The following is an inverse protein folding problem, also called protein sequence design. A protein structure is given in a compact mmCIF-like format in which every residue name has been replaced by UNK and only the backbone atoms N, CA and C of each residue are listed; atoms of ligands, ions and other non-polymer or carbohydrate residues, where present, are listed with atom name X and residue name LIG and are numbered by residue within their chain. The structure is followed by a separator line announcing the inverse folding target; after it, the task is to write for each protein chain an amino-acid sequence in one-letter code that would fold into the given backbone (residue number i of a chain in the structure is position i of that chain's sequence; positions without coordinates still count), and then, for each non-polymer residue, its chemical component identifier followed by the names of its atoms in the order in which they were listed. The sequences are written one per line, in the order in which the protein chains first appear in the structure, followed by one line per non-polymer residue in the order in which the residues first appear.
data_IF_641686474628
#
_entry.id   IF_641686474628
#
_cell.length_a   1.000
_cell.length_b   1.000
_cell.length_c   1.000
_cell.angle_alpha   90.00
_cell.angle_beta   90.00
_cell.angle_gamma   90.00
#
_symmetry.space_group_name_H-M   'P 1'
#
loop_
_entity.id
_entity.type
_entity.pdbx_description
1 polymer ?
#
# COMPACT_ATOMS: atom_id res chain seq x y z
N UNK A 1 -3.42 -16.00 6.35
CA UNK A 1 -2.95 -15.28 5.39
C UNK A 1 -2.17 -13.80 6.20
N UNK A 2 -2.30 -13.69 7.46
CA UNK A 2 -1.42 -12.48 8.11
C UNK A 2 -0.02 -13.40 8.16
N UNK A 3 -0.18 -14.51 9.10
CA UNK A 3 1.33 -15.51 8.94
C UNK A 3 1.32 -15.68 7.92
N UNK A 4 1.27 -16.06 6.72
CA UNK A 4 1.68 -15.72 5.23
C UNK A 4 2.54 -14.53 4.99
N UNK A 5 2.04 -13.41 4.99
CA UNK A 5 2.75 -12.22 4.60
C UNK A 5 3.63 -12.08 5.72
N UNK A 6 3.72 -11.95 6.91
CA UNK A 6 4.43 -12.06 7.96
C UNK A 6 5.98 -12.68 7.79
N UNK A 7 5.34 -14.25 7.52
CA UNK A 7 6.69 -14.99 7.04
C UNK A 7 7.56 -14.55 5.95
N UNK A 8 6.71 -14.17 4.79
CA UNK A 8 7.26 -13.65 3.57
C UNK A 8 8.22 -12.25 3.87
N UNK A 9 7.04 -11.50 4.10
CA UNK A 9 8.49 -10.41 4.52
C UNK A 9 9.72 -10.22 4.87
N UNK A 10 9.56 -11.30 6.16
CA UNK A 10 10.94 -11.43 6.56
C UNK A 10 10.54 -10.83 8.26
N UNK A 11 9.07 -10.36 8.54
CA UNK A 11 8.83 -9.17 9.81
C UNK A 11 9.80 -9.30 10.96
N UNK A 12 9.89 -11.19 10.87
CA UNK A 12 10.64 -11.01 12.40
C UNK A 12 11.98 -10.69 12.41
N UNK A 13 12.87 -10.66 11.04
CA UNK A 13 14.34 -10.35 10.96
C UNK A 13 14.27 -8.86 10.58
N UNK A 14 13.11 -7.93 10.40
CA UNK A 14 13.03 -7.00 9.91
C UNK A 14 14.33 -5.92 10.24
N UNK A 15 15.10 -5.11 9.78
CA UNK A 15 15.81 -4.53 10.28
C UNK A 15 16.23 -3.40 9.13
N UNK A 16 16.04 -1.67 9.66
CA UNK A 16 16.19 -0.36 8.55
C UNK A 16 17.39 -0.95 7.55
N UNK A 17 17.65 -0.82 6.51
CA UNK A 17 18.77 -0.67 5.75
C UNK A 17 19.25 0.02 5.60
N UNK A 18 20.67 0.07 6.01
CA UNK A 18 21.85 1.16 6.74
C UNK A 18 21.30 1.29 7.87
N UNK A 19 21.71 2.63 8.51
CA UNK A 19 21.89 3.28 9.55
C UNK A 19 20.84 4.18 9.25
N UNK A 20 19.91 4.36 8.87
CA UNK A 20 18.68 5.35 8.28
C UNK A 20 17.77 4.99 9.41
N UNK A 21 17.53 6.29 10.22
CA UNK A 21 16.69 6.19 11.32
C UNK A 21 14.87 6.69 10.59
N UNK A 22 14.91 6.91 9.53
CA UNK A 22 13.62 6.90 8.83
C UNK A 22 13.20 6.18 7.89
N UNK A 23 13.69 4.83 8.03
CA UNK A 23 12.85 3.61 7.94
C UNK A 23 12.17 2.70 8.74
N UNK A 24 11.03 2.02 8.30
CA UNK A 24 9.66 2.09 8.77
C UNK A 24 9.00 0.71 8.42
N UNK A 25 8.47 -0.11 8.83
CA UNK A 25 7.68 -1.34 8.01
C UNK A 25 6.27 -1.14 8.90
N UNK A 26 5.15 -1.54 8.00
CA UNK A 26 3.89 -1.38 8.63
C UNK A 26 3.13 -2.68 7.89
N UNK A 27 1.98 -3.29 8.56
CA UNK A 27 0.90 -3.95 8.10
C UNK A 27 -0.52 -3.58 7.78
N UNK A 28 -1.09 -3.89 6.75
CA UNK A 28 -2.28 -3.52 6.51
C UNK A 28 -3.11 -4.72 6.24
N UNK A 29 -4.36 -5.11 6.18
CA UNK A 29 -5.57 -6.23 6.35
C UNK A 29 -6.83 -5.59 6.08
N UNK A 30 -7.35 -6.14 5.05
CA UNK A 30 -8.45 -6.05 5.02
C UNK A 30 -9.69 -7.20 3.96
N UNK A 31 -10.57 -7.87 4.75
CA UNK A 31 -11.51 -8.71 3.37
C UNK A 31 -12.50 -7.69 2.56
N UNK A 32 -12.07 -7.74 1.59
CA UNK A 32 -12.87 -6.81 0.13
C UNK A 32 -14.75 -6.95 0.20
N UNK A 33 -14.86 -5.79 0.54
CA UNK A 33 -16.66 -5.79 0.72
C UNK A 33 -17.04 -6.71 1.45
N UNK A 34 -16.27 -7.22 2.58
CA UNK A 34 -16.82 -7.97 3.73
C UNK A 34 -17.12 -9.66 3.08
N UNK A 35 -17.29 -9.65 2.00
CA UNK A 35 -17.74 -10.84 1.53
C UNK A 35 -17.18 -11.55 0.59
N UNK A 36 -15.88 -10.93 -0.58
CA UNK A 36 -14.96 -11.29 -1.22
C UNK A 36 -13.65 -11.76 -0.54
N UNK A 37 -12.34 -11.27 -1.63
CA UNK A 37 -11.45 -11.92 -1.12
C UNK A 37 -10.78 -11.46 0.08
N UNK A 38 -9.89 -12.00 0.79
CA UNK A 38 -9.18 -11.32 2.16
C UNK A 38 -7.92 -11.44 1.23
N UNK A 39 -7.17 -9.95 2.10
CA UNK A 39 -5.89 -9.41 1.67
C UNK A 39 -5.14 -8.68 2.95
N UNK A 40 -4.28 -8.86 2.89
CA UNK A 40 -2.50 -8.71 3.76
C UNK A 40 -1.58 -8.11 3.02
N UNK A 41 -1.18 -6.70 3.80
CA UNK A 41 -0.24 -6.12 2.94
C UNK A 41 0.79 -5.83 3.93
N UNK A 42 2.20 -6.12 3.73
CA UNK A 42 3.27 -5.83 4.48
C UNK A 42 3.72 -4.29 3.52
N UNK A 43 4.08 -3.09 4.19
CA UNK A 43 4.86 -2.20 3.11
C UNK A 43 6.47 -1.86 4.25
N UNK A 44 7.25 -1.31 3.31
CA UNK A 44 8.45 -1.21 3.24
C UNK A 44 8.36 0.26 2.87
N UNK A 45 8.85 1.59 4.05
CA UNK A 45 8.94 2.52 3.47
C UNK A 45 10.01 3.58 4.05
N UNK A 46 10.69 3.95 3.66
CA UNK A 46 11.39 5.05 3.53
C UNK A 46 11.16 6.55 3.72
N UNK A 47 11.53 7.53 4.75
CA UNK A 47 10.53 8.78 4.90
C UNK A 47 11.94 9.86 5.32
N UNK A 48 12.79 10.08 4.65
CA UNK A 48 14.20 11.59 4.84
C UNK A 48 13.64 12.29 4.35
N UNK A 49 13.68 12.94 2.78
CA UNK A 49 12.98 14.22 2.19
C UNK A 49 11.35 13.78 1.33
N UNK A 50 11.19 12.64 1.44
CA UNK A 50 9.90 12.42 0.59
C UNK A 50 9.83 10.97 1.25
N UNK A 51 8.33 10.69 1.03
CA UNK A 51 8.30 9.12 1.51
C UNK A 51 8.22 8.38 -0.10
N UNK A 52 8.98 7.15 0.63
CA UNK A 52 9.55 6.20 -1.11
C UNK A 52 8.76 4.75 0.01
N UNK A 53 7.76 4.36 -0.70
CA UNK A 53 7.52 2.82 -0.69
C UNK A 53 8.83 2.16 -1.34
N UNK A 54 9.35 0.94 -0.68
CA UNK A 54 10.26 -0.03 -1.06
C UNK A 54 9.84 -0.81 -1.58
N UNK A 55 9.24 -1.63 -0.74
CA UNK A 55 8.69 -3.19 -1.19
C UNK A 55 7.10 -3.49 -0.53
N UNK A 56 6.07 -3.87 -1.20
CA UNK A 56 4.69 -4.25 -0.99
C UNK A 56 5.17 -5.78 -0.74
N UNK A 57 4.97 -6.71 0.23
CA UNK A 57 4.73 -8.21 0.05
C UNK A 57 3.56 -8.24 0.67
N UNK A 58 2.57 -8.83 -0.20
CA UNK A 58 0.90 -9.23 -0.16
C UNK A 58 0.76 -10.97 -0.20
N UNK A 59 -0.24 -11.20 0.48
CA UNK A 59 -0.90 -12.24 0.69
C UNK A 59 -2.44 -11.95 0.60
N UNK A 60 -2.84 -13.67 -0.28
CA UNK A 60 -4.38 -12.92 -0.67
C UNK A 60 -5.01 -14.23 -1.07
N UNK A 61 -6.08 -14.20 -0.36
CA UNK A 61 -6.90 -15.47 -0.07
C UNK A 61 -8.46 -14.79 -1.07
N UNK A 62 -8.20 -15.55 -2.12
CA UNK A 62 -9.09 -15.50 -3.36
C UNK A 62 -10.36 -16.69 -3.42
N UNK A 63 -10.00 -17.69 -2.62
CA UNK A 63 -10.57 -18.76 -2.62
C UNK A 63 -9.85 -19.34 -4.24
N UNK A 64 -10.89 -20.52 -4.70
CA UNK A 64 -10.01 -20.76 -6.17
C UNK A 64 -9.56 -19.97 -7.00
N UNK A 65 -8.67 -19.90 -7.81
CA UNK A 65 -7.83 -18.97 -8.91
C UNK A 65 -8.01 -19.82 -9.60
N UNK A 66 -8.14 -19.17 -10.90
CA UNK A 66 -8.96 -20.18 -12.02
C UNK A 66 -7.34 -19.87 -13.23
N UNK A 67 -6.51 -18.35 -12.93
CA UNK A 67 -5.62 -17.72 -13.49
C UNK A 67 -4.74 -16.95 -12.62
N UNK A 68 -3.65 -17.75 -11.85
CA UNK A 68 -3.03 -17.26 -11.24
C UNK A 68 -1.98 -16.14 -11.27
N UNK A 69 -1.36 -16.08 -12.87
CA UNK A 69 -0.55 -15.24 -13.11
C UNK A 69 -1.42 -13.89 -13.77
N UNK A 70 -2.68 -13.83 -14.34
CA UNK A 70 -3.37 -12.90 -14.04
C UNK A 70 -3.88 -12.32 -12.80
N UNK A 71 -4.25 -13.32 -11.72
CA UNK A 71 -4.58 -12.52 -10.40
C UNK A 71 -3.55 -12.08 -9.78
N UNK A 72 -2.50 -12.46 -9.90
CA UNK A 72 -1.27 -11.42 -9.38
C UNK A 72 -1.05 -10.51 -10.02
N UNK A 73 -1.16 -10.53 -11.26
CA UNK A 73 -0.80 -8.76 -12.00
C UNK A 73 -1.90 -8.18 -11.23
N UNK A 74 -3.22 -9.00 -11.22
CA UNK A 74 -4.21 -7.29 -10.83
C UNK A 74 -4.26 -7.23 -9.62
N UNK A 75 -3.52 -7.77 -8.62
CA UNK A 75 -3.26 -7.46 -7.10
C UNK A 75 -2.20 -6.64 -6.97
N UNK A 76 -0.88 -7.27 -8.07
CA UNK A 76 0.22 -6.16 -8.12
C UNK A 76 -0.17 -4.61 -8.55
N UNK A 77 -0.94 -4.35 -9.83
CA UNK A 77 -1.64 -3.31 -10.19
C UNK A 77 -2.39 -2.41 -9.27
N UNK A 78 -3.52 -3.33 -8.70
CA UNK A 78 -4.35 -2.48 -7.29
C UNK A 78 -3.31 -1.93 -6.27
N UNK A 79 -2.07 -2.80 -5.76
CA UNK A 79 -1.46 -2.26 -4.77
C UNK A 79 -0.37 -0.78 -5.67
N UNK A 80 -0.22 -1.12 -6.74
CA UNK A 80 0.77 0.02 -7.48
C UNK A 80 -0.51 1.23 -7.45
N UNK A 81 -1.27 1.52 -7.86
CA UNK A 81 -2.53 2.06 -7.48
C UNK A 81 -2.87 2.77 -6.57
N UNK A 82 -2.83 1.51 -5.52
CA UNK A 82 -2.98 2.44 -4.15
C UNK A 82 -1.99 3.20 -3.53
N UNK A 83 -1.06 2.86 -3.68
CA UNK A 83 0.35 3.51 -3.31
C UNK A 83 0.32 4.95 -4.19
N UNK A 84 0.28 5.10 -5.43
CA UNK A 84 -0.23 6.25 -5.22
C UNK A 84 -0.75 7.34 -5.35
N UNK A 85 -2.34 7.03 -5.49
CA UNK A 85 -3.31 7.75 -4.62
C UNK A 85 -3.01 8.20 -2.89
N UNK A 86 -2.23 7.27 -2.96
CA UNK A 86 -1.59 7.20 -1.03
C UNK A 86 -0.84 8.18 -0.78
N UNK A 87 -0.09 8.46 -1.67
CA UNK A 87 1.16 9.13 -1.80
C UNK A 87 1.17 10.73 -2.18
N UNK A 88 0.69 10.59 -3.50
CA UNK A 88 0.24 11.79 -4.48
C UNK A 88 -1.43 12.21 -4.86
N UNK A 89 -1.74 11.61 -4.95
CA UNK A 89 -3.18 12.04 -5.69
C UNK A 89 -4.61 12.81 -4.71
N UNK A 90 -4.82 13.79 -5.50
CA UNK A 90 -5.71 14.10 -4.96
C UNK A 90 -6.53 14.90 -5.64
N UNK A 91 -7.61 14.76 -5.71
CA UNK A 91 -8.75 15.73 -6.50
C UNK A 91 -8.78 17.12 -6.04
N UNK A 92 -8.41 18.16 -6.33
CA UNK A 92 -9.01 19.64 -6.17
C UNK A 92 -9.91 20.14 -6.86
N UNK A 93 -10.43 21.07 -6.10
CA UNK A 93 -11.91 21.91 -6.63
C UNK A 93 -12.38 23.36 -5.90
N UNK A 94 -12.67 23.85 -6.91
CA UNK A 94 -13.09 25.29 -6.03
C UNK A 94 -14.80 25.09 -6.07
N UNK A 95 -15.64 26.66 -5.94
CA UNK A 95 -17.06 26.23 -6.05
C UNK A 95 -17.69 25.92 -7.00
N UNK A 96 -16.71 26.35 -8.02
CA UNK A 96 -17.59 26.24 -9.76
C UNK A 96 -17.04 24.62 -10.38
N UNK A 97 -15.79 24.68 -10.77
CA UNK A 97 -15.30 23.18 -11.14
C UNK A 97 -13.79 22.79 -10.45
N UNK A 98 -13.85 21.13 -10.90
CA UNK A 98 -12.67 20.65 -10.80
C UNK A 98 -10.99 21.37 -11.11
N UNK A 99 -9.86 21.95 -10.43
CA UNK A 99 -8.78 22.40 -10.44
C UNK A 99 -7.74 21.45 -10.77
N UNK A 100 -8.07 20.16 -10.30
CA UNK A 100 -7.08 19.07 -10.51
C UNK A 100 -7.39 18.23 -12.17
N UNK A 101 -7.18 19.00 -13.12
CA UNK A 101 -7.71 19.06 -14.78
C UNK A 101 -6.15 18.76 -15.41
N UNK A 102 -5.41 18.57 -15.43
CA UNK A 102 -3.90 18.73 -15.54
C UNK A 102 -2.99 17.00 -15.25
N UNK A 103 -2.39 16.75 -15.98
CA UNK A 103 -0.93 15.75 -14.98
C UNK A 103 -0.04 16.06 -14.02
N UNK A 104 0.01 17.86 -14.50
CA UNK A 104 0.91 18.63 -13.47
C UNK A 104 0.06 18.75 -12.09
N UNK A 105 -1.22 18.77 -12.01
CA UNK A 105 -2.48 19.48 -11.02
C UNK A 105 -2.66 18.24 -10.69
N UNK A 106 -2.92 16.86 -11.16
CA UNK A 106 -3.20 15.46 -10.22
C UNK A 106 -1.75 14.59 -10.80
N UNK A 107 -0.67 14.71 -10.02
CA UNK A 107 0.38 14.20 -10.16
C UNK A 107 0.10 11.90 -9.56
N UNK A 108 0.63 11.44 -10.58
CA UNK A 108 0.24 10.23 -10.34
C UNK A 108 1.77 9.31 -10.04
N UNK A 109 1.87 8.49 -9.39
CA UNK A 109 3.22 7.58 -9.20
C UNK A 109 3.84 6.97 -10.99
N UNK A 110 5.44 7.56 -10.47
CA UNK A 110 5.86 7.65 -12.29
C UNK A 110 6.82 6.29 -11.71
N UNK A 111 7.16 5.57 -12.87
CA UNK A 111 7.63 4.28 -13.29
C UNK A 111 9.06 3.49 -12.44
N UNK A 112 9.85 5.19 -12.26
CA UNK A 112 11.09 5.07 -11.00
C UNK A 112 10.85 5.31 -9.66
N UNK A 113 9.27 5.29 -9.11
CA UNK A 113 9.00 5.27 -7.94
C UNK A 113 7.65 4.10 -7.58
N UNK A 114 8.27 3.04 -8.28
CA UNK A 114 7.35 2.17 -7.91
C UNK A 114 7.63 1.32 -7.07
N UNK A 115 7.40 0.43 -6.03
CA UNK A 115 8.07 -0.18 -5.29
C UNK A 115 8.55 -1.54 -6.01
N UNK A 116 9.39 -2.41 -5.82
CA UNK A 116 9.05 -3.58 -5.15
C UNK A 116 7.73 -4.19 -5.44
N UNK A 117 6.89 -5.07 -5.88
CA UNK A 117 5.68 -5.95 -5.20
C UNK A 117 5.60 -7.54 -5.00
N UNK A 118 5.71 -8.20 -4.25
CA UNK A 118 5.46 -9.79 -4.35
C UNK A 118 4.28 -10.06 -3.78
N UNK A 119 3.44 -10.81 -4.39
CA UNK A 119 2.25 -11.31 -4.40
C UNK A 119 2.38 -13.12 -3.83
N UNK A 120 1.77 -13.28 -3.36
CA UNK A 120 1.79 -14.96 -2.20
C UNK A 120 0.00 -15.27 -2.61
N UNK A 121 -0.69 -16.05 -3.54
CA UNK A 121 -1.80 -16.82 -3.92
C UNK A 121 -2.25 -17.48 -2.77
N UNK A 122 -2.60 -17.95 -1.56
CA UNK A 122 -2.58 -18.82 -1.00
C UNK A 122 -3.97 -19.76 -1.54
N UNK A 123 -3.36 -21.11 -0.98
CA UNK A 123 -4.52 -22.38 -1.36
C UNK A 123 -5.84 -21.75 -0.81
N UNK A 124 -6.63 -22.19 -2.01
CA UNK A 124 -8.12 -22.41 -1.25
C UNK A 124 -8.93 -22.79 -2.43
N UNK A 125 -8.55 -23.80 -2.94
CA UNK A 125 -8.72 -24.41 -4.28
C UNK A 125 -10.40 -25.05 -3.75
N UNK A 126 -10.77 -25.30 -2.37
CA UNK A 126 -12.26 -26.00 -2.22
C UNK A 126 -13.24 -24.76 -1.84
N UNK A 127 -12.79 -23.69 -2.03
CA UNK A 127 -13.87 -22.46 -2.01
C UNK A 127 -13.99 -21.63 -3.15
N UNK A 128 -15.21 -21.21 -2.98
CA UNK A 128 -15.79 -20.46 -4.23
C UNK A 128 -14.35 -19.40 -4.67
N UNK A 129 -14.58 -19.20 -6.03
CA UNK A 129 -13.76 -17.97 -6.80
C UNK A 129 -14.49 -16.80 -5.88
N UNK A 130 -13.27 -16.13 -5.48
CA UNK A 130 -13.82 -14.59 -5.01
C UNK A 130 -13.15 -13.91 -6.56
N UNK A 131 -13.80 -12.49 -6.32
CA UNK A 131 -12.96 -11.08 -7.45
C UNK A 131 -11.32 -10.68 -6.34
N UNK A 132 -10.54 -10.43 -7.26
CA UNK A 132 -9.09 -9.62 -6.48
C UNK A 132 -9.07 -8.02 -7.22
N UNK A 133 -9.88 -7.87 -8.40
CA UNK A 133 -9.80 -6.46 -8.63
C UNK A 133 -9.50 -5.38 -7.75
N UNK A 134 -9.81 -5.08 -6.72
CA UNK A 134 -9.94 -4.02 -5.63
C UNK A 134 -9.13 -4.36 -4.43
N UNK A 135 -9.05 -5.48 -3.83
CA UNK A 135 -8.87 -6.71 -2.82
C UNK A 135 -7.43 -5.98 -2.14
N UNK A 136 -6.38 -5.81 -2.62
CA UNK A 136 -4.97 -4.82 -1.88
C UNK A 136 -5.34 -3.73 -2.22
N UNK A 137 -6.01 -2.76 -2.72
CA UNK A 137 -6.30 -1.23 -2.64
C UNK A 137 -6.38 -0.73 -0.81
N UNK A 138 -7.22 -1.33 -0.24
CA UNK A 138 -7.84 -0.79 1.36
C UNK A 138 -6.58 -1.29 2.42
N UNK A 139 -5.93 -1.92 2.44
CA UNK A 139 -5.06 -2.88 3.10
C UNK A 139 -3.42 -2.35 2.92
N UNK A 140 -2.66 -1.87 1.15
CA UNK A 140 -1.84 -1.26 1.13
C UNK A 140 -1.91 0.46 1.97
N UNK A 141 -2.92 1.07 1.30
CA UNK A 141 -2.67 2.39 1.74
C UNK A 141 -2.67 2.18 3.74
N UNK A 142 -3.12 1.09 4.30
CA UNK A 142 -3.20 1.17 5.75
C UNK A 142 -1.61 0.63 5.90
N UNK A 143 -0.94 -0.49 5.17
CA UNK A 143 0.56 -0.76 5.26
C UNK A 143 1.07 0.58 5.52
N UNK A 144 1.15 1.23 4.36
CA UNK A 144 1.81 2.76 4.00
C UNK A 144 2.06 2.89 4.97
N UNK A 145 0.56 3.72 5.98
CA UNK A 145 0.71 4.96 6.83
C UNK A 145 1.25 4.25 8.54
N UNK A 146 1.21 2.52 8.42
CA UNK A 146 1.36 2.40 9.34
C UNK A 146 3.58 2.18 9.16
N UNK A 147 3.34 1.65 8.54
CA UNK A 147 5.08 1.91 8.20
C UNK A 147 5.76 3.63 8.08
N UNK A 148 4.76 4.31 7.79
CA UNK A 148 5.19 6.16 7.65
C UNK A 148 5.62 6.06 9.49
N UNK A 149 4.21 5.89 10.40
CA UNK A 149 4.10 6.15 11.26
C UNK A 149 5.29 5.11 12.38
N UNK A 150 6.14 3.82 12.11
CA UNK A 150 6.92 3.24 12.18
C UNK A 150 8.68 3.88 11.95
N UNK A 151 8.29 4.89 11.30
CA UNK A 151 9.34 5.39 10.60
C UNK A 151 10.02 6.66 11.39
N UNK A 152 8.63 7.68 11.46
CA UNK A 152 8.80 8.91 11.83
C UNK A 152 7.87 8.96 13.50
N UNK A 153 7.63 8.26 13.99
CA UNK A 153 6.93 7.87 15.64
C UNK A 153 6.01 9.25 15.14
N UNK A 154 4.90 9.63 14.35
CA UNK A 154 3.67 10.53 14.17
C UNK A 154 3.24 9.63 13.13
N UNK A 155 1.27 10.27 13.73
CA UNK A 155 0.28 9.86 12.82
C UNK A 155 -0.34 10.41 12.18
N UNK A 156 -0.69 10.48 10.62
CA UNK A 156 -0.72 11.09 9.72
C UNK A 156 -1.77 10.43 9.22
N UNK A 157 -3.39 11.50 9.36
CA UNK A 157 -4.34 10.80 9.04
C UNK A 157 -4.84 11.62 8.40
N UNK A 158 -4.33 11.89 7.23
CA UNK A 158 -4.58 12.81 6.18
C UNK A 158 -4.41 12.20 4.62
N UNK A 159 -5.12 12.14 3.70
CA UNK A 159 -4.60 11.82 2.61
C UNK A 159 -4.17 12.80 1.30
N UNK A 160 -3.38 13.00 0.43
CA UNK A 160 -2.15 12.10 0.38
C UNK A 160 -1.31 12.24 1.79
N UNK A 161 -0.52 11.19 1.79
CA UNK A 161 0.95 11.48 2.88
C UNK A 161 2.07 12.30 2.24
N UNK A 162 1.77 13.62 1.83
CA UNK A 162 2.47 14.52 1.88
C UNK A 162 3.61 14.78 2.59
N UNK A 163 4.54 15.45 2.12
CA UNK A 163 5.22 16.27 3.23
C UNK A 163 4.71 17.54 4.03
N UNK A 164 3.92 18.26 3.87
CA UNK A 164 3.14 19.17 4.30
C UNK A 164 2.06 17.99 5.44
N UNK A 165 1.38 17.30 5.20
CA UNK A 165 0.73 16.65 5.61
C UNK A 165 1.95 15.85 7.05
N UNK A 166 2.44 15.72 6.81
CA UNK A 166 3.63 14.82 7.61
C UNK A 166 3.90 16.06 8.63
N UNK A 167 4.40 17.13 7.92
CA UNK A 167 5.11 18.22 9.21
C UNK A 167 3.87 19.07 9.91
N UNK A 168 2.43 18.66 9.38
CA UNK A 168 1.54 19.11 10.44
C UNK A 168 1.41 18.26 11.02
N UNK A 169 1.65 17.17 11.33
CA UNK A 169 1.29 16.09 12.20
C UNK A 169 2.61 15.81 13.41
N UNK A 170 4.18 16.12 13.12
CA UNK A 170 4.82 16.16 14.39
C UNK A 170 4.37 17.20 15.25
N UNK A 171 5.12 17.01 16.64
CA UNK A 171 4.66 17.82 17.48
C UNK A 171 5.43 18.85 17.22
N UNK A 172 5.52 20.05 17.67
CA UNK A 172 6.21 21.74 18.06
C UNK A 172 7.60 20.91 18.58
#
# INVERSE_FOLDING_TARGET
MIEAVVRRSGWADWSPAGSSRSAGHGIGYARYKNSSAYCAVVAEVEAVTEVKVRRLTIAVDAGLVINPDGAENQVEGGAIQATSWTLKERVRFDRLTVTSDTWDSYPILRFSEVPAVEVELLPGHENPPLGVGETAQGPTAAAIANALCDALGVRVRTLPLTEQQILAAMPD
#
